data_IF_311856068378
#
_entry.id   IF_311856068378
#
_cell.length_a   1.000
_cell.length_b   1.000
_cell.length_c   1.000
_cell.angle_alpha   90.00
_cell.angle_beta   90.00
_cell.angle_gamma   90.00
#
_symmetry.space_group_name_H-M   'P 1'
#
loop_
_entity.id
_entity.type
_entity.pdbx_description
1 polymer ?
#
# COMPACT_ATOMS: atom_id res chain seq x y z
N UNK A 1 -2.08 -30.74 -14.91
CA UNK A 1 -0.95 -30.20 -16.27
C UNK A 1 -1.21 -28.54 -16.67
N UNK A 2 -0.28 -27.83 -15.51
CA UNK A 2 -0.97 -26.49 -16.16
C UNK A 2 0.06 -25.69 -17.09
N UNK A 3 -0.18 -26.15 -18.18
CA UNK A 3 0.86 -25.47 -19.27
C UNK A 3 0.52 -24.18 -18.88
N UNK A 4 1.83 -23.15 -18.94
CA UNK A 4 2.98 -21.45 -18.41
C UNK A 4 2.73 -21.53 -19.82
N UNK A 5 2.05 -20.53 -20.30
CA UNK A 5 2.44 -20.25 -21.38
C UNK A 5 3.55 -18.77 -21.60
N UNK A 6 4.53 -18.47 -22.70
CA UNK A 6 5.56 -17.80 -22.23
C UNK A 6 4.72 -16.06 -21.85
N UNK A 7 5.75 -15.69 -21.31
CA UNK A 7 5.23 -14.12 -20.83
C UNK A 7 5.69 -13.34 -22.47
N UNK A 8 4.69 -12.51 -22.64
CA UNK A 8 4.49 -11.37 -23.45
C UNK A 8 5.81 -10.74 -23.15
N UNK A 9 6.69 -10.37 -23.73
CA UNK A 9 8.10 -9.36 -23.43
C UNK A 9 7.17 -8.30 -24.15
N UNK A 10 6.66 -7.37 -23.97
CA UNK A 10 6.92 -6.34 -24.62
C UNK A 10 7.70 -5.40 -24.91
N UNK A 11 8.59 -5.80 -25.71
CA UNK A 11 9.74 -4.62 -26.50
C UNK A 11 9.24 -3.15 -26.78
N UNK A 12 9.41 -2.27 -25.82
CA UNK A 12 9.46 -0.85 -25.65
C UNK A 12 10.76 -0.18 -26.11
N UNK A 13 11.05 -0.03 -27.56
CA UNK A 13 12.17 0.61 -27.67
C UNK A 13 13.08 1.42 -26.40
N UNK A 14 14.56 1.15 -26.59
CA UNK A 14 15.33 1.76 -25.32
C UNK A 14 15.34 3.56 -25.81
N UNK A 15 14.93 4.04 -26.57
CA UNK A 15 14.56 5.88 -26.81
C UNK A 15 13.31 6.64 -25.69
N UNK A 16 12.42 5.73 -25.65
CA UNK A 16 11.10 6.35 -25.10
C UNK A 16 11.27 6.27 -23.67
N UNK A 17 11.97 5.16 -22.55
CA UNK A 17 12.40 5.10 -21.40
C UNK A 17 12.99 5.88 -20.77
N UNK A 18 13.87 6.84 -21.01
CA UNK A 18 14.77 8.05 -19.68
C UNK A 18 13.81 9.29 -19.71
N UNK A 19 12.42 9.17 -20.90
CA UNK A 19 11.96 10.83 -20.94
C UNK A 19 10.77 10.28 -20.02
N UNK A 20 9.94 9.17 -20.01
CA UNK A 20 9.11 8.32 -19.00
C UNK A 20 9.52 7.93 -17.17
N UNK A 21 10.63 7.42 -16.76
CA UNK A 21 11.12 7.31 -15.87
C UNK A 21 10.73 8.50 -14.97
N UNK A 22 10.94 9.79 -15.29
CA UNK A 22 11.09 11.19 -14.42
C UNK A 22 9.66 11.28 -14.37
N UNK A 23 8.70 11.27 -14.73
CA UNK A 23 6.89 11.01 -15.05
C UNK A 23 6.83 9.82 -13.19
N UNK A 24 7.57 8.54 -14.13
CA UNK A 24 6.82 7.46 -13.27
C UNK A 24 7.62 7.77 -11.61
N UNK A 25 8.43 8.00 -11.22
CA UNK A 25 9.30 8.69 -10.45
C UNK A 25 8.06 9.73 -9.73
N UNK A 26 8.02 10.61 -10.29
CA UNK A 26 6.85 11.79 -9.86
C UNK A 26 5.41 11.20 -9.18
N UNK A 27 4.96 10.49 -10.04
CA UNK A 27 3.70 9.53 -9.78
C UNK A 27 3.56 9.00 -8.74
N UNK A 28 5.14 7.88 -8.59
CA UNK A 28 5.28 7.07 -7.73
C UNK A 28 5.35 7.98 -6.08
N UNK A 29 5.95 8.81 -5.86
CA UNK A 29 6.40 9.87 -4.93
C UNK A 29 4.84 10.56 -4.53
N UNK A 30 3.73 11.00 -5.57
CA UNK A 30 2.88 11.50 -5.39
C UNK A 30 2.01 10.42 -4.37
N UNK A 31 2.05 9.32 -5.23
CA UNK A 31 1.19 7.92 -4.23
C UNK A 31 1.65 8.20 -3.04
N UNK A 32 2.92 7.74 -2.52
CA UNK A 32 3.88 7.66 -1.23
C UNK A 32 3.36 8.72 -0.21
N UNK A 33 3.14 10.12 -0.85
CA UNK A 33 2.90 10.96 -0.20
C UNK A 33 1.58 10.96 -0.34
N UNK A 34 0.65 11.14 -0.95
CA UNK A 34 -0.25 10.73 -0.86
C UNK A 34 -1.30 9.78 0.81
N UNK A 35 -0.71 8.28 0.17
CA UNK A 35 -0.64 7.46 1.38
C UNK A 35 -0.03 7.74 2.97
N UNK A 36 0.86 8.65 2.83
CA UNK A 36 1.57 9.21 3.75
C UNK A 36 0.50 10.20 4.25
N UNK A 37 0.02 11.20 3.66
CA UNK A 37 -1.04 11.79 4.76
C UNK A 37 -2.52 10.99 4.91
N UNK A 38 -2.57 10.55 4.18
CA UNK A 38 -4.45 9.51 4.56
C UNK A 38 -4.58 9.55 5.84
N UNK A 39 -3.46 8.59 6.84
CA UNK A 39 -3.87 8.42 8.29
C UNK A 39 -3.86 9.10 9.02
N UNK A 40 -3.11 10.29 8.65
CA UNK A 40 -3.62 11.79 9.55
C UNK A 40 -5.11 12.54 9.56
N UNK A 41 -5.76 12.42 8.03
CA UNK A 41 -6.66 13.44 8.23
C UNK A 41 -7.57 12.11 8.62
N UNK A 42 -7.56 10.88 8.30
CA UNK A 42 -8.40 9.91 8.60
C UNK A 42 -8.52 9.35 10.21
N UNK A 43 -7.69 9.84 10.61
CA UNK A 43 -7.37 10.02 12.24
C UNK A 43 -8.50 11.12 12.99
N UNK A 44 -8.46 12.21 12.00
CA UNK A 44 -9.42 13.09 12.46
C UNK A 44 -10.96 12.99 11.98
N UNK A 45 -11.38 12.03 11.80
CA UNK A 45 -12.80 11.35 10.98
C UNK A 45 -12.65 10.28 11.64
N UNK A 46 -11.90 9.55 12.29
CA UNK A 46 -12.32 8.78 13.34
C UNK A 46 -12.73 8.91 14.35
N UNK A 47 -12.44 9.91 15.08
CA UNK A 47 -13.23 10.64 16.19
C UNK A 47 -14.36 11.01 16.65
N UNK A 48 -15.07 11.22 15.46
CA UNK A 48 -16.43 11.09 14.87
C UNK A 48 -17.28 9.84 14.28
N UNK A 49 -16.70 9.35 12.98
CA UNK A 49 -16.95 7.93 12.63
C UNK A 49 -16.24 6.86 12.82
N UNK A 50 -17.71 5.98 12.81
CA UNK A 50 -16.58 4.50 12.94
C UNK A 50 -15.84 4.62 11.98
N UNK A 51 -15.25 3.13 12.06
CA UNK A 51 -14.33 2.89 11.02
C UNK A 51 -14.94 2.47 9.11
N UNK A 52 -16.35 1.66 9.42
CA UNK A 52 -17.21 1.02 8.65
C UNK A 52 -17.81 2.27 7.88
N UNK A 53 -17.91 3.46 8.44
CA UNK A 53 -18.29 4.74 7.79
C UNK A 53 -17.47 5.19 7.13
N UNK A 54 -16.54 5.49 7.37
CA UNK A 54 -15.21 6.38 6.91
C UNK A 54 -14.83 5.49 5.10
N UNK A 55 -14.80 3.93 5.38
CA UNK A 55 -14.34 3.22 4.86
C UNK A 55 -15.15 3.33 3.32
N UNK A 56 -16.90 3.14 3.79
CA UNK A 56 -17.90 3.41 3.02
C UNK A 56 -17.71 4.48 2.41
N UNK A 57 -18.09 5.68 2.56
CA UNK A 57 -17.27 7.16 1.87
C UNK A 57 -16.26 7.20 1.16
N UNK A 58 -15.05 6.15 1.32
CA UNK A 58 -14.00 6.62 0.74
C UNK A 58 -14.44 5.85 -0.42
N UNK A 59 -14.74 4.59 -0.29
CA UNK A 59 -14.96 3.56 -1.63
C UNK A 59 -16.07 4.15 -2.21
N UNK A 60 -17.09 4.52 -1.67
CA UNK A 60 -18.45 5.26 -2.71
C UNK A 60 -18.52 6.47 -3.91
N UNK A 61 -17.25 7.64 -2.59
CA UNK A 61 -16.30 8.74 -3.60
C UNK A 61 -15.49 7.56 -4.70
N UNK A 62 -14.63 7.18 -4.42
CA UNK A 62 -13.75 6.38 -5.30
C UNK A 62 -14.32 5.61 -6.63
N UNK A 63 -15.59 4.95 -6.34
CA UNK A 63 -16.35 4.24 -7.45
C UNK A 63 -17.03 5.24 -7.87
N UNK A 64 -17.76 5.97 -7.63
CA UNK A 64 -17.91 7.37 -8.46
C UNK A 64 -17.18 8.20 -9.61
N UNK A 65 -16.05 8.28 -8.78
CA UNK A 65 -14.93 9.28 -9.25
C UNK A 65 -14.47 8.31 -10.70
N UNK A 66 -14.28 7.27 -10.36
CA UNK A 66 -13.27 6.13 -10.96
C UNK A 66 -14.34 5.75 -12.53
N UNK A 67 -15.59 5.22 -11.53
CA UNK A 67 -16.85 5.08 -12.80
C UNK A 67 -17.05 5.99 -13.40
N UNK A 68 -17.46 7.28 -13.17
CA UNK A 68 -17.35 8.08 -14.35
C UNK A 68 -16.33 8.27 -15.31
N UNK A 69 -14.53 8.42 -14.86
CA UNK A 69 -13.92 8.50 -15.78
C UNK A 69 -13.56 7.27 -16.80
N UNK A 70 -14.23 6.20 -16.07
CA UNK A 70 -14.07 4.79 -17.35
C UNK A 70 -15.18 4.58 -18.14
N UNK A 71 -16.42 5.55 -17.82
CA UNK A 71 -17.85 5.78 -18.33
C UNK A 71 -17.34 6.78 -19.93
N UNK A 72 -16.77 8.15 -19.67
CA UNK A 72 -15.69 9.10 -19.95
C UNK A 72 -14.94 8.34 -21.17
N UNK A 73 -14.40 7.60 -21.03
CA UNK A 73 -13.30 6.89 -21.85
C UNK A 73 -14.01 5.43 -22.28
N UNK A 74 -15.60 5.30 -22.09
CA UNK A 74 -15.56 4.24 -22.93
C UNK A 74 -15.13 2.82 -22.18
N UNK A 75 -14.42 2.38 -21.60
CA UNK A 75 -13.75 1.27 -20.66
C UNK A 75 -14.05 0.70 -19.67
N UNK A 76 -15.51 1.17 -19.62
CA UNK A 76 -15.80 -0.10 -18.32
C UNK A 76 -15.70 -1.83 -18.10
N UNK A 77 -15.70 -2.25 -16.77
CA UNK A 77 -15.74 -3.71 -17.12
C UNK A 77 -16.71 -4.70 -18.11
N UNK A 78 -16.40 -5.25 -18.84
CA UNK A 78 -17.07 -6.08 -19.78
C UNK A 78 -18.24 -7.09 -18.80
N UNK A 79 -19.16 -7.15 -18.63
CA UNK A 79 -20.12 -7.88 -17.57
C UNK A 79 -20.30 -9.12 -18.11
N UNK A 80 -19.26 -9.58 -19.06
CA UNK A 80 -18.82 -10.80 -19.05
C UNK A 80 -18.16 -12.04 -17.85
N UNK A 81 -17.49 -10.57 -17.08
CA UNK A 81 -16.71 -11.43 -15.94
C UNK A 81 -17.89 -12.32 -14.89
N UNK A 82 -19.08 -11.92 -14.97
CA UNK A 82 -19.93 -12.19 -14.16
C UNK A 82 -20.58 -13.63 -14.62
N UNK A 83 -20.24 -14.08 -15.36
CA UNK A 83 -20.80 -15.29 -15.83
C UNK A 83 -19.91 -16.39 -15.56
N UNK A 84 -19.05 -16.44 -15.35
CA UNK A 84 -17.76 -17.13 -14.38
C UNK A 84 -17.26 -17.55 -13.65
N UNK A 85 -18.03 -18.36 -12.64
CA UNK A 85 -17.72 -18.86 -11.33
C UNK A 85 -16.55 -18.83 -10.29
N UNK A 86 -15.37 -18.75 -11.73
CA UNK A 86 -13.77 -18.78 -11.13
C UNK A 86 -13.64 -17.18 -10.83
N UNK A 87 -14.20 -16.18 -11.75
CA UNK A 87 -14.12 -15.08 -11.84
C UNK A 87 -14.69 -14.21 -10.51
N UNK A 88 -15.74 -14.64 -9.82
CA UNK A 88 -16.54 -14.23 -8.92
C UNK A 88 -15.82 -14.77 -7.70
N UNK A 89 -15.41 -15.68 -7.72
CA UNK A 89 -14.85 -16.35 -6.52
C UNK A 89 -13.19 -15.19 -6.75
N UNK A 90 -12.92 -15.13 -7.53
CA UNK A 90 -11.38 -14.31 -7.33
C UNK A 90 -12.22 -13.01 -7.08
N UNK A 91 -13.07 -12.42 -7.50
CA UNK A 91 -13.85 -10.69 -6.97
C UNK A 91 -13.65 -10.77 -5.85
N UNK A 92 -14.75 -11.92 -5.17
CA UNK A 92 -15.19 -12.34 -4.02
C UNK A 92 -13.75 -11.81 -2.98
N UNK A 93 -12.48 -12.64 -3.31
CA UNK A 93 -11.34 -12.69 -2.62
C UNK A 93 -10.68 -11.16 -2.46
N UNK A 94 -10.95 -10.91 -3.62
CA UNK A 94 -9.71 -9.44 -3.57
C UNK A 94 -10.83 -8.86 -2.83
N UNK A 95 -12.47 -8.82 -3.29
CA UNK A 95 -13.15 -7.54 -2.40
C UNK A 95 -12.64 -8.04 -0.88
N UNK A 96 -13.19 -9.06 -0.45
CA UNK A 96 -13.25 -9.44 0.90
C UNK A 96 -11.74 -9.07 1.51
N UNK A 97 -10.64 -9.21 0.69
CA UNK A 97 -9.31 -8.93 1.04
C UNK A 97 -8.89 -7.28 1.19
N UNK A 98 -9.68 -6.85 0.05
CA UNK A 98 -9.33 -4.93 0.14
C UNK A 98 -10.69 -4.79 1.32
N UNK A 99 -11.48 -4.95 1.20
CA UNK A 99 -12.59 -4.90 2.35
C UNK A 99 -11.79 -5.00 4.18
N UNK A 100 -11.20 -6.42 4.30
CA UNK A 100 -10.84 -6.29 5.51
C UNK A 100 -9.48 -5.76 5.80
N UNK A 101 -8.80 -5.13 4.82
CA UNK A 101 -7.39 -4.28 4.72
C UNK A 101 -7.91 -2.87 5.26
N UNK A 102 -9.36 -2.82 4.57
CA UNK A 102 -9.29 -0.97 4.65
C UNK A 102 -9.99 -0.97 6.27
N UNK A 103 -11.19 -1.86 6.93
CA UNK A 103 -11.90 -1.44 8.06
C UNK A 103 -10.54 -1.99 9.09
N UNK A 104 -9.47 -2.96 8.96
CA UNK A 104 -8.90 -3.23 9.68
C UNK A 104 -7.66 -1.91 10.20
N UNK A 105 -7.31 -1.85 9.05
CA UNK A 105 -6.19 -0.21 8.83
C UNK A 105 -6.91 0.53 9.65
N UNK A 106 -8.03 1.04 9.44
CA UNK A 106 -9.23 2.05 9.60
C UNK A 106 -9.62 1.73 11.72
N UNK A 107 -9.51 0.46 11.70
CA UNK A 107 -9.26 0.50 13.05
C UNK A 107 -7.97 0.49 14.39
N UNK A 108 -7.45 0.08 13.23
CA UNK A 108 -6.10 0.27 13.88
C UNK A 108 -5.83 1.55 14.38
N UNK A 109 -6.13 2.51 13.29
CA UNK A 109 -5.85 4.11 13.59
C UNK A 109 -6.66 4.70 15.00
N UNK A 110 -7.82 3.86 15.19
CA UNK A 110 -8.30 4.41 16.18
C UNK A 110 -7.78 4.39 17.51
N UNK A 111 -6.92 3.11 17.70
CA UNK A 111 -5.78 2.91 18.94
C UNK A 111 -4.50 3.14 18.51
N UNK A 112 -3.41 3.39 16.85
CA UNK A 112 -2.30 4.00 17.28
C UNK A 112 -2.52 5.47 16.41
N UNK A 113 -1.12 5.34 16.61
CA UNK A 113 -0.48 6.75 16.03
C UNK A 113 -0.67 6.28 14.28
N UNK A 114 -1.19 7.56 13.39
CA UNK A 114 -0.86 7.40 12.13
C UNK A 114 0.26 6.84 11.53
N UNK A 115 1.77 6.84 12.17
CA UNK A 115 3.22 6.92 11.73
C UNK A 115 3.23 4.94 12.41
N UNK A 116 2.52 4.80 13.49
CA UNK A 116 2.31 3.04 14.01
C UNK A 116 1.86 2.20 12.82
N UNK A 117 0.45 3.09 12.95
CA UNK A 117 -0.37 2.10 11.84
C UNK A 117 0.62 1.95 10.46
N UNK A 118 1.34 2.47 9.73
CA UNK A 118 1.76 3.04 8.12
C UNK A 118 3.40 2.02 8.59
N UNK A 119 3.88 2.15 9.94
CA UNK A 119 4.99 1.23 10.18
C UNK A 119 4.57 -0.34 9.92
N UNK A 120 3.34 -0.63 10.85
CA UNK A 120 3.10 -1.82 10.69
C UNK A 120 2.60 -2.76 9.30
N UNK A 121 1.93 -1.35 8.51
CA UNK A 121 1.63 -2.02 7.02
C UNK A 121 2.92 -2.33 6.44
N UNK A 122 4.01 -2.59 6.53
CA UNK A 122 5.20 -2.41 5.82
C UNK A 122 5.26 -3.99 5.80
N UNK A 123 4.07 -4.74 6.68
CA UNK A 123 4.70 -6.44 6.44
C UNK A 123 3.90 -7.15 5.80
N UNK A 124 2.95 -5.89 5.19
CA UNK A 124 2.45 -6.68 3.55
C UNK A 124 3.44 -7.09 2.07
N UNK A 125 4.32 -6.41 2.00
CA UNK A 125 5.46 -6.59 0.81
C UNK A 125 6.17 -8.23 1.67
N UNK A 126 6.11 -8.18 2.90
CA UNK A 126 6.62 -9.49 3.73
C UNK A 126 6.18 -10.39 3.29
N UNK A 127 4.12 -10.41 3.78
CA UNK A 127 3.36 -10.96 3.39
C UNK A 127 3.04 -11.56 1.44
N UNK A 128 3.70 -10.61 1.24
CA UNK A 128 3.26 -11.05 -0.67
C UNK A 128 4.52 -12.01 -0.95
N UNK A 129 5.68 -11.77 -0.46
CA UNK A 129 6.45 -12.26 -0.52
C UNK A 129 6.46 -14.10 0.26
N UNK A 130 5.66 -14.26 1.37
CA UNK A 130 5.59 -15.64 1.76
C UNK A 130 4.28 -15.81 0.50
N UNK A 131 3.50 -15.18 0.51
CA UNK A 131 2.02 -15.91 -0.38
C UNK A 131 3.31 -16.13 -1.57
N UNK A 132 4.12 -15.79 -2.02
CA UNK A 132 4.68 -15.68 -3.88
C UNK A 132 5.31 -17.18 -3.61
N UNK A 133 5.74 -17.47 -2.59
CA UNK A 133 6.20 -19.01 -2.16
C UNK A 133 5.67 -20.19 -2.38
N UNK A 134 4.92 -19.83 -1.52
CA UNK A 134 3.99 -20.77 -1.22
C UNK A 134 3.03 -20.88 -2.33
N UNK A 135 2.00 -20.19 -2.82
CA UNK A 135 1.07 -19.85 -3.73
C UNK A 135 1.18 -19.80 -5.28
N UNK A 136 2.52 -19.41 -5.30
CA UNK A 136 3.10 -19.06 -6.84
C UNK A 136 4.14 -19.89 -7.03
N UNK A 137 4.58 -20.80 -6.13
CA UNK A 137 5.71 -21.23 -6.11
C UNK A 137 6.95 -20.51 -6.56
N UNK A 138 6.98 -19.44 -6.29
CA UNK A 138 8.73 -18.66 -6.77
C UNK A 138 9.70 -18.74 -5.49
N UNK A 139 10.95 -18.74 -6.21
CA UNK A 139 12.06 -18.70 -5.24
C UNK A 139 12.43 -17.81 -4.52
N UNK A 140 12.39 -17.74 -3.30
CA UNK A 140 13.09 -16.85 -2.44
C UNK A 140 14.67 -16.11 -2.80
N UNK A 141 14.58 -14.57 -3.26
CA UNK A 141 16.16 -14.25 -3.27
C UNK A 141 16.39 -13.70 -2.17
N UNK A 142 17.94 -14.04 -1.67
CA UNK A 142 18.94 -13.50 -0.62
C UNK A 142 18.39 -12.49 -0.26
N UNK A 143 18.69 -10.96 -1.18
CA UNK A 143 18.48 -9.98 -1.28
C UNK A 143 16.49 -9.29 -0.58
N UNK A 144 15.83 -10.43 -0.63
CA UNK A 144 14.65 -10.76 -0.59
C UNK A 144 14.23 -11.19 1.08
N UNK A 145 15.07 -12.21 1.49
CA UNK A 145 15.00 -12.35 2.99
C UNK A 145 15.71 -11.34 3.56
N UNK A 146 17.08 -10.76 3.51
CA UNK A 146 17.53 -9.71 4.47
C UNK A 146 16.77 -8.75 4.29
N UNK A 147 15.92 -8.18 3.14
CA UNK A 147 15.34 -6.95 3.34
C UNK A 147 14.55 -7.35 4.39
N UNK A 148 13.88 -8.69 4.21
CA UNK A 148 12.58 -8.93 5.22
C UNK A 148 13.24 -9.40 6.73
N UNK A 149 14.54 -9.41 6.96
CA UNK A 149 14.73 -9.45 8.06
C UNK A 149 15.11 -8.18 8.81
N UNK A 150 15.45 -7.42 8.01
CA UNK A 150 16.04 -5.63 8.06
C UNK A 150 14.93 -4.91 8.70
N UNK A 151 13.55 -5.27 8.44
CA UNK A 151 12.39 -4.84 8.12
C UNK A 151 11.63 -5.33 9.61
N UNK A 152 11.62 -6.48 9.86
CA UNK A 152 11.30 -7.15 10.94
C UNK A 152 12.19 -6.89 12.37
N UNK A 153 13.33 -6.76 11.82
CA UNK A 153 14.02 -5.99 12.85
C UNK A 153 13.88 -4.25 13.31
N UNK A 154 14.14 -3.67 12.20
CA UNK A 154 13.13 -2.36 12.50
C UNK A 154 11.75 -2.32 12.91
N UNK A 155 10.86 -3.10 13.04
CA UNK A 155 10.16 -3.10 13.84
C UNK A 155 9.85 -3.32 15.35
N UNK A 156 10.87 -4.04 15.70
CA UNK A 156 11.11 -4.36 17.18
C UNK A 156 11.68 -2.98 17.76
N UNK A 157 12.72 -2.57 16.76
CA UNK A 157 13.31 -1.15 17.16
C UNK A 157 12.22 -0.54 17.21
N UNK A 158 11.36 0.14 15.94
CA UNK A 158 10.00 1.26 16.10
C UNK A 158 9.46 1.05 17.69
N UNK A 159 8.79 -0.20 18.01
CA UNK A 159 8.19 -0.39 18.93
C UNK A 159 8.50 -0.84 20.04
N UNK A 160 10.03 -0.54 20.67
CA UNK A 160 10.72 -0.83 21.73
C UNK A 160 10.47 -0.45 23.00
N UNK A 161 9.38 0.49 23.41
CA UNK A 161 8.91 1.27 24.13
C UNK A 161 7.85 0.09 24.78
N UNK A 162 7.04 -0.37 23.53
CA UNK A 162 5.92 -0.97 24.17
C UNK A 162 5.61 -2.25 23.47
N UNK A 163 7.13 -3.32 23.61
CA UNK A 163 7.12 -4.25 23.29
C UNK A 163 6.49 -5.28 24.23
N UNK A 164 6.96 -4.81 25.79
CA UNK A 164 6.34 -5.99 26.82
C UNK A 164 4.68 -5.58 26.62
N UNK A 165 4.25 -4.57 26.41
CA UNK A 165 2.67 -4.68 26.39
C UNK A 165 2.02 -5.17 25.37
N UNK A 166 2.81 -5.21 24.17
CA UNK A 166 1.95 -6.19 23.24
C UNK A 166 2.04 -7.17 23.30
N UNK A 167 3.07 -8.07 24.04
CA UNK A 167 3.21 -9.33 23.92
C UNK A 167 2.51 -9.95 25.41
N UNK A 168 2.44 -8.61 26.55
CA UNK A 168 1.91 -9.36 28.03
C UNK A 168 0.36 -8.46 28.09
N UNK A 169 0.10 -7.83 27.39
CA UNK A 169 -1.48 -6.88 28.00
C UNK A 169 -2.11 -7.12 27.02
N UNK A 170 -3.51 -7.12 27.44
CA UNK A 170 -5.01 -7.17 25.79
C UNK A 170 -5.22 -5.65 26.10
N UNK A 171 -4.02 -4.10 25.92
CA UNK A 171 -4.69 -2.99 25.93
C UNK A 171 -5.17 -2.57 24.67
N UNK A 172 -5.91 -1.46 24.79
CA UNK A 172 -5.46 -0.90 23.51
C UNK A 172 -5.37 -0.47 22.42
N UNK A 173 -3.77 -0.57 22.74
CA UNK A 173 -2.69 -0.39 22.18
C UNK A 173 -2.48 -1.49 21.21
N UNK A 174 -2.61 -2.69 22.01
CA UNK A 174 -2.13 -4.31 21.43
C UNK A 174 -3.29 -4.52 20.79
N UNK A 175 -4.66 -4.34 20.68
CA UNK A 175 -5.54 -4.02 19.84
C UNK A 175 -5.28 -3.43 18.74
N UNK A 176 -4.85 -2.31 18.63
CA UNK A 176 -4.33 -1.61 17.37
C UNK A 176 -3.08 -2.22 16.80
N UNK A 177 -2.20 -2.91 17.38
CA UNK A 177 -1.36 -3.61 16.62
C UNK A 177 -1.66 -4.79 15.76
N UNK A 178 -2.85 -5.73 17.05
CA UNK A 178 -3.44 -6.91 15.94
C UNK A 178 -4.02 -6.50 14.76
N UNK A 179 -4.92 -5.12 14.91
CA UNK A 179 -5.74 -4.75 13.56
C UNK A 179 -4.60 -4.35 12.50
N UNK A 180 -3.72 -4.16 12.38
CA UNK A 180 -2.80 -3.12 11.82
C UNK A 180 -2.21 -4.87 11.21
N UNK A 181 -1.87 -5.50 12.05
CA UNK A 181 -0.94 -6.77 11.02
C UNK A 181 -1.86 -7.84 10.45
N UNK A 182 -3.44 -7.55 11.17
CA UNK A 182 -4.45 -8.20 10.48
C UNK A 182 -4.32 -7.30 9.10
N UNK A 183 -4.67 -6.10 8.95
CA UNK A 183 -4.72 -5.55 7.75
C UNK A 183 -3.96 -5.66 6.83
N UNK A 184 -2.58 -5.87 7.22
CA UNK A 184 -1.71 -6.39 6.52
C UNK A 184 -1.49 -7.85 6.01
N UNK A 185 -1.88 -8.85 6.61
CA UNK A 185 -2.07 -9.86 5.98
C UNK A 185 -3.22 -10.34 5.26
N UNK A 186 -4.92 -9.23 5.52
CA UNK A 186 -5.19 -9.65 4.65
C UNK A 186 -5.30 -9.05 3.48
N UNK A 187 -4.89 -7.91 3.15
CA UNK A 187 -3.85 -7.06 2.03
C UNK A 187 -3.23 -8.05 1.33
N UNK A 188 -2.95 -8.99 1.55
CA UNK A 188 -1.98 -10.53 0.53
C UNK A 188 -3.17 -11.28 -0.14
N UNK A 189 -4.45 -11.68 0.46
CA UNK A 189 -5.08 -11.79 -0.24
C UNK A 189 -5.66 -11.35 -1.97
N UNK A 190 -5.77 -9.69 -1.09
CA UNK A 190 -6.57 -8.87 -1.95
C UNK A 190 -5.13 -9.07 -3.22
N UNK A 191 -4.04 -8.84 -3.14
CA UNK A 191 -2.78 -8.56 -3.91
C UNK A 191 -2.58 -10.48 -5.02
N UNK A 192 -2.88 -11.15 -4.26
CA UNK A 192 -3.12 -12.45 -4.94
C UNK A 192 -3.89 -12.47 -5.77
N UNK A 193 -5.14 -11.70 -5.39
CA UNK A 193 -6.45 -12.15 -6.34
C UNK A 193 -6.29 -11.08 -7.73
N UNK A 194 -6.18 -9.79 -7.03
CA UNK A 194 -5.99 -9.18 -8.29
C UNK A 194 -4.82 -9.25 -9.05
N UNK A 195 -3.39 -9.93 -8.96
CA UNK A 195 -2.81 -10.27 -9.89
C UNK A 195 -2.90 -11.45 -10.73
N UNK A 196 -3.91 -11.99 -10.41
CA UNK A 196 -4.89 -13.22 -11.45
C UNK A 196 -5.91 -12.25 -12.58
N UNK A 197 -6.41 -11.00 -11.49
CA UNK A 197 -7.95 -10.97 -12.54
C UNK A 197 -7.55 -9.72 -13.78
N UNK A 198 -5.84 -9.23 -13.37
CA UNK A 198 -4.91 -8.15 -14.41
C UNK A 198 -4.81 -9.39 -15.37
N UNK A 199 -5.12 -10.81 -15.39
CA UNK A 199 -5.12 -11.43 -16.77
C UNK A 199 -5.97 -11.28 -17.64
N UNK A 200 -6.94 -10.19 -17.17
CA UNK A 200 -8.37 -10.40 -17.65
C UNK A 200 -8.98 -9.06 -18.04
N UNK A 201 -8.29 -8.21 -17.23
CA UNK A 201 -8.69 -6.72 -16.92
C UNK A 201 -8.22 -6.09 -16.93
N UNK A 202 -7.95 -4.52 -17.04
CA UNK A 202 -7.41 -3.61 -16.69
C UNK A 202 -7.20 -3.02 -15.38
N UNK A 203 -6.39 -2.61 -14.67
CA UNK A 203 -6.10 -2.42 -12.79
C UNK A 203 -7.23 -1.69 -12.83
N UNK A 204 -7.78 -0.42 -13.43
CA UNK A 204 -8.61 0.66 -13.24
C UNK A 204 -9.98 -0.30 -13.49
N UNK A 205 -10.03 -1.18 -13.88
CA UNK A 205 -11.25 -2.30 -13.90
C UNK A 205 -11.57 -2.80 -13.17
N UNK A 206 -10.84 -3.30 -12.65
CA UNK A 206 -10.67 -4.08 -10.87
C UNK A 206 -10.82 -3.34 -10.35
N UNK A 207 -10.14 -2.34 -10.12
CA UNK A 207 -10.19 -0.91 -8.86
C UNK A 207 -11.77 -0.81 -8.88
N UNK A 208 -12.52 -0.60 -9.75
CA UNK A 208 -13.49 0.22 -10.04
C UNK A 208 -14.64 -0.67 -9.58
N UNK A 209 -14.59 -2.10 -10.27
CA UNK A 209 -15.52 -3.29 -9.90
C UNK A 209 -15.18 -3.39 -7.68
N UNK A 210 -14.03 -3.30 -7.41
CA UNK A 210 -13.78 -4.32 -6.14
C UNK A 210 -14.46 -2.68 -5.33
N UNK A 211 -14.37 -1.05 -5.49
CA UNK A 211 -14.74 -0.11 -4.76
C UNK A 211 -16.58 -0.20 -4.71
N UNK A 212 -17.18 -0.13 -5.84
CA UNK A 212 -18.60 -0.48 -6.30
C UNK A 212 -18.73 -1.95 -5.03
N UNK A 213 -18.21 -2.74 -5.24
CA UNK A 213 -18.84 -4.27 -4.70
C UNK A 213 -18.17 -4.46 -3.11
N UNK A 214 -17.09 -3.52 -2.31
CA UNK A 214 -17.12 -2.80 -1.16
C UNK A 214 -18.16 -2.08 -0.82
N UNK A 215 -18.01 -1.19 -1.65
CA UNK A 215 -19.34 0.06 -1.04
C UNK A 215 -20.68 -0.85 -1.05
N UNK A 216 -21.19 -1.79 -1.65
CA UNK A 216 -22.66 -2.22 -1.37
C UNK A 216 -22.32 -3.10 -0.26
N UNK A 217 -21.00 -3.96 0.13
CA UNK A 217 -21.00 -4.47 0.95
C UNK A 217 -20.64 -4.01 2.25
N UNK A 218 -20.48 -2.70 2.39
CA UNK A 218 -20.13 -1.23 3.46
C UNK A 218 -21.70 -1.27 4.27
N UNK A 219 -22.54 -1.33 3.03
CA UNK A 219 -23.81 -0.27 2.93
C UNK A 219 -24.57 -0.38 4.57
N UNK A 220 -24.97 -1.88 4.98
CA UNK A 220 -25.49 -2.45 6.25
C UNK A 220 -24.61 -2.04 7.39
N UNK A 221 -23.48 -2.05 7.41
CA UNK A 221 -22.73 -1.67 8.65
C UNK A 221 -22.16 0.14 8.58
N UNK A 222 -22.84 0.61 7.60
CA UNK A 222 -22.17 2.26 7.40
C UNK A 222 -23.66 2.84 8.13
N UNK A 223 -22.91 4.00 8.58
CA UNK A 223 -24.18 4.95 9.27
C UNK A 223 -24.00 6.54 8.65
N UNK A 224 -24.47 6.36 6.87
CA UNK A 224 -24.27 7.33 6.59
C UNK A 224 -24.57 9.08 6.92
N UNK A 225 -25.95 9.37 7.62
CA UNK A 225 -26.49 10.17 8.63
C UNK A 225 -25.27 10.88 9.06
N UNK A 226 -24.31 9.93 9.80
CA UNK A 226 -23.35 10.77 10.87
C UNK A 226 -22.50 11.55 10.21
N UNK A 227 -22.44 11.86 8.59
CA UNK A 227 -21.21 12.85 7.94
C UNK A 227 -22.31 13.86 8.51
N UNK A 228 -23.59 14.07 8.70
CA UNK A 228 -24.20 15.71 9.12
C UNK A 228 -23.70 16.18 10.51
N UNK A 229 -22.59 15.62 11.19
CA UNK A 229 -22.20 15.56 12.72
C UNK A 229 -20.50 16.42 12.39
N UNK A 230 -20.23 15.61 11.29
CA UNK A 230 -18.70 16.04 11.39
C UNK A 230 -18.39 17.85 11.51
N UNK A 231 -17.58 18.30 11.45
CA UNK A 231 -17.86 19.85 11.63
C UNK A 231 -16.59 19.74 10.02
N UNK A 232 -16.75 21.43 9.76
CA UNK A 232 -15.93 21.85 9.02
C UNK A 232 -14.62 20.67 8.12
N UNK A 233 -13.78 20.82 9.26
CA UNK A 233 -12.56 20.59 9.13
C UNK A 233 -12.35 19.03 8.97
N UNK A 234 -13.17 18.55 9.70
CA UNK A 234 -13.03 16.88 9.72
C UNK A 234 -14.34 16.11 8.46
N UNK A 235 -14.87 17.46 7.96
CA UNK A 235 -15.69 16.74 6.65
C UNK A 235 -14.49 16.86 5.41
N UNK A 236 -13.80 18.12 5.28
CA UNK A 236 -12.90 18.55 4.54
C UNK A 236 -11.55 17.38 4.43
N UNK A 237 -11.66 16.48 5.81
CA UNK A 237 -10.19 15.26 5.93
C UNK A 237 -11.20 14.15 5.24
N UNK A 238 -12.39 13.86 5.66
CA UNK A 238 -13.19 12.70 4.77
C UNK A 238 -13.25 12.61 3.02
N UNK A 239 -13.09 14.25 2.74
CA UNK A 239 -12.85 14.32 1.35
C UNK A 239 -11.93 13.85 0.85
N UNK A 240 -10.87 14.59 1.11
CA UNK A 240 -9.08 13.89 1.23
C UNK A 240 -9.00 12.99 1.15
N UNK A 241 -9.54 12.08 1.93
CA UNK A 241 -9.62 10.74 1.93
C UNK A 241 -10.10 9.65 1.25
N UNK A 242 -11.13 10.19 0.48
CA UNK A 242 -12.08 10.12 -0.66
C UNK A 242 -11.25 10.11 -1.88
N UNK A 243 -10.73 11.36 -2.25
CA UNK A 243 -9.82 11.78 -3.55
C UNK A 243 -8.40 10.97 -3.32
N UNK A 244 -7.96 11.02 -1.89
CA UNK A 244 -6.83 10.41 -1.68
C UNK A 244 -6.95 8.93 -2.01
N UNK A 245 -8.01 8.38 -1.98
CA UNK A 245 -8.26 6.94 -2.45
C UNK A 245 -8.17 6.81 -4.46
N UNK A 246 -9.03 7.71 -5.03
CA UNK A 246 -9.03 7.62 -6.01
C UNK A 246 -7.50 8.36 -7.36
N UNK A 247 -6.73 9.46 -6.55
CA UNK A 247 -5.54 9.95 -6.79
C UNK A 247 -4.19 8.88 -6.48
N UNK A 248 -4.27 8.35 -5.20
CA UNK A 248 -3.38 7.79 -4.90
C UNK A 248 -3.26 6.03 -5.74
N UNK A 249 -3.96 5.70 -5.82
CA UNK A 249 -4.46 4.72 -6.64
C UNK A 249 -4.22 4.30 -8.44
N UNK A 250 -4.90 5.67 -8.49
CA UNK A 250 -4.58 6.54 -9.99
C UNK A 250 -3.14 6.72 -10.37
N UNK A 251 -2.41 7.35 -9.85
CA UNK A 251 -0.82 7.50 -9.87
C UNK A 251 -0.35 6.42 -9.91
N UNK A 252 -0.49 5.58 -8.83
CA UNK A 252 0.18 3.97 -8.84
C UNK A 252 0.09 3.42 -10.26
N UNK A 253 -1.06 3.50 -10.80
CA UNK A 253 -1.03 2.52 -11.87
C UNK A 253 -0.62 3.30 -13.19
N UNK A 254 -0.40 4.73 -12.89
CA UNK A 254 0.12 5.90 -14.24
C UNK A 254 1.55 5.40 -13.70
N UNK A 255 2.29 5.53 -13.05
CA UNK A 255 3.80 4.97 -12.77
C UNK A 255 4.21 3.93 -13.12
N UNK A 256 3.21 2.47 -12.66
CA UNK A 256 3.73 1.35 -12.71
C UNK A 256 3.36 1.34 -14.58
N UNK A 257 3.11 1.98 -15.47
CA UNK A 257 2.62 1.58 -16.63
C UNK A 257 3.60 2.51 -17.56
N UNK A 258 4.42 3.54 -16.80
CA UNK A 258 5.59 4.55 -17.29
C UNK A 258 6.92 3.44 -16.45
N UNK A 259 7.00 3.27 -15.32
CA UNK A 259 8.49 2.89 -15.07
C UNK A 259 8.20 1.71 -14.38
N UNK A 260 9.41 0.87 -14.49
CA UNK A 260 9.45 -0.67 -13.59
C UNK A 260 8.56 -0.80 -11.90
N UNK A 261 7.78 -1.61 -11.75
CA UNK A 261 6.93 -2.22 -10.97
C UNK A 261 8.26 -1.91 -9.57
N UNK A 262 9.20 -3.16 -9.70
CA UNK A 262 9.91 -3.08 -8.32
C UNK A 262 10.89 -1.00 -7.95
N UNK A 263 11.19 -0.55 -8.97
CA UNK A 263 11.46 0.77 -8.47
C UNK A 263 10.31 1.43 -7.98
N UNK A 264 9.15 1.53 -8.78
CA UNK A 264 7.50 2.04 -8.02
C UNK A 264 7.54 1.50 -6.60
N UNK A 265 7.64 0.34 -6.62
CA UNK A 265 7.20 -0.37 -5.55
C UNK A 265 8.67 0.36 -3.99
N UNK A 266 9.56 -0.10 -4.52
CA UNK A 266 10.20 0.99 -3.48
C UNK A 266 9.70 2.36 -3.40
N UNK A 267 9.52 3.05 -4.44
CA UNK A 267 8.99 4.68 -3.97
C UNK A 267 8.08 4.34 -2.50
N UNK A 268 6.95 4.01 -3.08
CA UNK A 268 6.28 3.60 -2.16
C UNK A 268 6.48 2.96 -0.94
N UNK A 269 7.29 2.31 -0.26
CA UNK A 269 8.06 1.75 0.88
C UNK A 269 8.48 3.17 1.57
N UNK A 270 8.26 4.13 1.15
CA UNK A 270 8.73 5.57 1.90
C UNK A 270 7.72 6.10 2.41
N UNK A 271 6.26 5.50 2.11
CA UNK A 271 5.29 5.93 2.71
C UNK A 271 5.61 6.82 4.20
N UNK A 272 5.54 5.55 5.52
CA UNK A 272 5.66 5.74 6.90
C UNK A 272 6.60 7.49 7.05
N UNK A 273 7.86 7.26 6.54
CA UNK A 273 8.44 8.29 6.62
C UNK A 273 7.46 9.60 5.92
N UNK A 274 6.96 9.43 5.04
CA UNK A 274 6.03 10.80 4.57
C UNK A 274 5.06 10.85 5.82
N UNK A 275 4.31 9.95 6.11
CA UNK A 275 3.71 10.00 7.40
C UNK A 275 4.34 10.80 8.67
N UNK A 276 5.32 9.97 8.53
CA UNK A 276 6.21 11.11 10.08
C UNK A 276 6.93 12.05 9.77
N UNK A 277 7.05 12.30 8.42
CA UNK A 277 7.55 13.58 8.34
C UNK A 277 5.76 14.99 8.40
N UNK A 278 5.02 14.54 7.82
CA UNK A 278 3.88 14.96 8.23
C UNK A 278 3.08 15.20 9.46
N UNK A 279 3.04 14.10 10.36
CA UNK A 279 2.74 14.09 11.75
C UNK A 279 3.70 15.20 12.46
N UNK A 280 4.78 15.19 12.39
CA UNK A 280 6.08 16.21 13.06
C UNK A 280 5.03 17.53 12.25
N UNK A 281 5.44 17.94 10.95
CA UNK A 281 5.25 19.12 10.57
C UNK A 281 3.91 19.90 10.85
N UNK A 282 2.74 18.94 11.03
CA UNK A 282 1.35 19.03 11.68
C UNK A 282 1.32 19.77 12.82
N UNK A 283 2.20 18.80 13.49
CA UNK A 283 1.82 18.72 14.57
C UNK A 283 2.59 20.18 15.54
N UNK A 284 3.80 20.79 14.47
CA UNK A 284 4.41 22.15 14.57
C UNK A 284 3.92 22.98 14.47
N UNK A 285 3.02 23.05 13.51
CA UNK A 285 1.72 24.32 12.95
C UNK A 285 0.71 24.60 13.57
N UNK A 286 0.15 23.26 14.21
CA UNK A 286 -1.57 23.23 14.60
C UNK A 286 -1.07 22.40 15.92
N UNK A 287 -0.55 22.59 17.25
CA UNK A 287 -0.32 21.38 18.31
C UNK A 287 -1.44 21.28 19.17
N UNK A 288 -2.55 22.13 18.65
CA UNK A 288 -3.84 21.99 19.29
C UNK A 288 -4.95 20.71 19.17
N UNK A 289 -4.13 20.63 17.56
CA UNK A 289 -4.94 19.84 16.73
C UNK A 289 -4.22 18.65 16.49
N UNK A 290 -3.19 18.40 16.64
CA UNK A 290 -2.18 17.15 15.81
C UNK A 290 -1.28 17.10 17.11
N UNK A 291 -1.11 15.99 17.28
CA UNK A 291 -0.86 14.98 18.29
C UNK A 291 0.64 14.85 18.05
N UNK A 292 2.30 15.49 18.68
CA UNK A 292 3.56 15.02 17.54
C UNK A 292 3.38 13.09 18.77
N UNK A 293 4.03 12.39 17.15
CA UNK A 293 4.56 11.45 17.51
C UNK A 293 5.63 11.06 18.99
N UNK A 294 4.87 10.10 19.85
CA UNK A 294 6.16 10.48 20.75
C UNK A 294 7.00 8.64 20.84
N UNK A 295 8.13 9.20 19.84
CA UNK A 295 9.26 8.61 19.56
C UNK A 295 10.33 9.05 20.47
N UNK A 296 11.05 7.81 20.79
CA UNK A 296 12.24 7.68 21.73
C UNK A 296 13.14 7.32 20.03
N UNK A 297 14.53 8.12 20.11
CA UNK A 297 15.51 7.98 18.94
C UNK A 297 15.78 6.63 18.37
N UNK A 298 15.47 5.68 19.22
CA UNK A 298 15.63 3.94 18.47
C UNK A 298 14.15 3.70 17.59
N UNK A 299 13.51 4.40 18.32
CA UNK A 299 11.76 4.31 17.63
C UNK A 299 12.11 5.16 16.04
N UNK A 300 12.55 6.46 15.89
CA UNK A 300 12.92 6.87 14.46
C UNK A 300 13.68 6.07 13.86
N UNK A 301 15.15 5.61 14.51
CA UNK A 301 16.05 4.63 13.97
C UNK A 301 15.14 3.47 13.23
N UNK A 302 14.06 2.72 13.97
CA UNK A 302 13.71 1.35 13.31
C UNK A 302 12.93 1.57 12.49
N UNK A 303 11.72 3.37 12.04
CA UNK A 303 11.33 3.43 10.96
C UNK A 303 12.36 3.75 9.58
N UNK A 304 13.47 3.89 9.79
CA UNK A 304 13.65 4.07 8.65
C UNK A 304 14.39 2.72 8.36
N UNK A 305 14.69 1.58 9.41
CA UNK A 305 15.18 0.60 9.41
C UNK A 305 14.46 0.12 8.47
N UNK A 306 13.45 -0.14 8.79
CA UNK A 306 12.01 -0.79 8.50
C UNK A 306 11.83 -0.52 6.78
N UNK A 307 11.66 0.43 6.39
CA UNK A 307 11.68 1.52 5.28
C UNK A 307 12.82 1.11 4.39
N UNK A 308 14.33 1.03 4.90
CA UNK A 308 14.78 0.36 4.49
C UNK A 308 15.37 -0.88 4.14
N UNK A 309 14.87 -2.18 4.92
CA UNK A 309 14.62 -3.33 4.57
C UNK A 309 13.23 -3.41 3.26
N UNK A 310 12.23 -2.74 3.47
CA UNK A 310 11.58 -2.83 2.46
C UNK A 310 11.99 -2.78 1.08
N UNK A 311 12.16 -1.53 1.36
CA UNK A 311 13.22 -1.22 -0.09
C UNK A 311 14.05 -2.43 -0.54
N UNK A 312 15.18 -2.57 0.13
CA UNK A 312 16.39 -3.58 0.16
C UNK A 312 15.51 -4.92 -0.59
N UNK A 313 14.46 -5.20 0.36
CA UNK A 313 13.68 -6.41 -0.40
C UNK A 313 12.83 -6.26 -1.73
N UNK A 314 12.05 -5.23 -2.38
CA UNK A 314 11.96 -4.95 -3.38
C UNK A 314 12.91 -4.53 -4.58
N UNK A 315 14.06 -4.19 -4.48
CA UNK A 315 15.23 -3.81 -5.63
C UNK A 315 16.59 -4.42 -5.41
N UNK A 316 16.77 -4.71 -3.63
CA UNK A 316 18.00 -4.97 -3.90
C UNK A 316 19.12 -6.02 -4.96
N UNK A 317 17.89 -7.40 -5.36
CA UNK A 317 18.97 -7.84 -6.82
C UNK A 317 19.17 -6.85 -7.69
N UNK A 318 19.02 -5.82 -8.02
CA UNK A 318 19.61 -5.25 -9.13
C UNK A 318 20.58 -4.17 -8.69
N UNK A 319 20.82 -3.71 -7.80
CA UNK A 319 21.69 -2.92 -7.10
C UNK A 319 23.00 -4.14 -7.04
N UNK A 320 23.09 -5.38 -6.37
CA UNK A 320 23.47 -6.00 -6.13
C UNK A 320 24.09 -6.82 -8.08
N UNK A 321 23.57 -7.15 -8.50
CA UNK A 321 23.55 -6.93 -10.50
C UNK A 321 24.15 -6.33 -10.77
N UNK A 322 24.30 -5.11 -10.78
CA UNK A 322 24.89 -3.88 -11.25
C UNK A 322 25.97 -3.61 -10.35
N UNK A 323 26.67 -3.89 -9.22
CA UNK A 323 27.99 -4.24 -8.58
C UNK A 323 28.56 -5.04 -9.08
N UNK A 324 28.31 -6.56 -8.95
CA UNK A 324 29.10 -7.37 -10.00
C UNK A 324 29.27 -6.80 -11.36
N UNK A 325 29.02 -6.71 -11.83
CA UNK A 325 29.34 -6.18 -13.48
C UNK A 325 29.91 -4.92 -13.39
N UNK A 326 30.20 -4.17 -12.66
CA UNK A 326 31.21 -3.18 -12.23
C UNK A 326 32.33 -4.01 -12.06
N UNK A 327 32.61 -4.71 -10.72
CA UNK A 327 33.60 -5.34 -10.14
C UNK A 327 33.60 -6.04 -11.85
N UNK A 328 33.49 -6.75 -12.37
CA UNK A 328 33.88 -7.42 -13.12
C UNK A 328 34.51 -6.99 -14.83
N UNK A 329 34.13 -5.37 -14.57
CA UNK A 329 35.23 -4.54 -15.43
C UNK A 329 36.46 -4.00 -15.37
N UNK A 330 36.27 -3.67 -13.93
CA UNK A 330 37.33 -3.41 -13.08
C UNK A 330 38.88 -4.90 -13.30
N UNK A 331 38.44 -5.87 -13.33
CA UNK A 331 39.50 -6.95 -13.25
C UNK A 331 39.61 -7.52 -14.73
N UNK A 332 40.04 -6.56 -15.72
CA UNK A 332 40.86 -7.17 -17.16
C UNK A 332 42.38 -6.76 -17.06
N UNK A 333 42.98 -7.67 -16.42
CA UNK A 333 43.72 -6.97 -16.60
C UNK A 333 44.55 -6.63 -18.38
N UNK A 334 45.02 -5.37 -18.55
CA UNK A 334 45.81 -5.38 -19.78
C UNK A 334 46.88 -6.17 -19.46
N UNK A 335 47.26 -7.39 -20.11
CA UNK A 335 47.86 -8.23 -21.30
C UNK A 335 48.75 -7.56 -22.35
N UNK A 336 49.52 -6.73 -22.45
CA UNK A 336 50.36 -5.82 -23.31
C UNK A 336 52.13 -6.03 -22.82
N UNK A 337 52.38 -6.90 -23.80
CA UNK A 337 53.89 -6.30 -24.35
C UNK A 337 55.04 -7.71 -23.53
#
# INVERSE_FOLDING_TARGET
>A
AFYIGNPVIFSVGKTGMKQQAGIGILLALTTAMCWGALPIAMKQVLEVMEPPTVVFYRFLMASIGLGAILAIKGKLPPLRIFRKPRWLVLLAIATGGLFGNFILFSSSLQYLSPTASQVIGQLSPVGMMVASVFILKEKMRGTQIIGASMLLCGLVMFFNTSLIEIFTRLTDYTWGVIFGVGAATVWVSYGVAQKVLLRRLASQQILFLLYTLCTIALLPLAKPGVITQLSDWQLACLIFCGLNTLVGYGALAEAMARWQAAQVSALITLTPLFTLLFSDLLSMAWPDVFVRPMLNMLGYLGAFVVVAGAMYSAIGHRLWGRWRKNEAVVVVPRSGE
#
